data_IF_105142653866
#
_entry.id   IF_105142653866
#
_cell.length_a   1.000
_cell.length_b   1.000
_cell.length_c   1.000
_cell.angle_alpha   90.00
_cell.angle_beta   90.00
_cell.angle_gamma   90.00
#
_symmetry.space_group_name_H-M   'P 1'
#
loop_
_entity.id
_entity.type
_entity.pdbx_description
1 polymer ?
#
# COMPACT_ATOMS: atom_id res chain seq x y z
N UNK A 1 -8.77 16.25 -4.66
CA UNK A 1 -8.23 15.56 -3.63
C UNK A 1 -8.79 13.82 -3.12
N UNK A 2 -8.15 13.33 -4.33
CA UNK A 2 -7.81 11.23 -4.96
C UNK A 2 -8.33 10.44 -3.79
N UNK A 3 -9.55 9.77 -3.30
CA UNK A 3 -9.88 9.35 -2.78
C UNK A 3 -8.77 8.36 -1.58
N UNK A 4 -8.15 7.88 -2.72
CA UNK A 4 -6.81 7.22 -1.93
C UNK A 4 -5.70 8.08 -0.98
N UNK A 5 -5.89 8.94 -1.30
CA UNK A 5 -5.27 10.31 -0.68
C UNK A 5 -6.05 10.69 0.64
N UNK A 6 -7.09 10.56 0.69
CA UNK A 6 -8.08 10.87 1.97
C UNK A 6 -8.15 9.39 3.02
N UNK A 7 -7.65 8.19 2.34
CA UNK A 7 -7.84 7.13 2.99
C UNK A 7 -6.54 7.22 3.89
N UNK A 8 -5.31 7.19 2.93
CA UNK A 8 -4.02 7.42 3.49
C UNK A 8 -4.10 8.18 4.60
N UNK A 9 -4.27 9.88 4.59
CA UNK A 9 -4.48 10.85 5.76
C UNK A 9 -5.34 10.13 6.66
N UNK A 10 -6.04 9.56 6.83
CA UNK A 10 -7.27 8.85 7.85
C UNK A 10 -6.26 7.92 8.22
N UNK A 11 -5.61 7.12 7.76
CA UNK A 11 -4.47 5.63 8.16
C UNK A 11 -3.82 6.70 9.08
N UNK A 12 -3.39 8.01 8.55
CA UNK A 12 -1.90 8.27 9.27
C UNK A 12 -2.30 8.85 10.83
N UNK A 13 -3.73 9.29 10.58
CA UNK A 13 -4.08 10.21 12.41
C UNK A 13 -4.56 9.15 13.03
N UNK A 14 -5.63 7.91 12.51
CA UNK A 14 -5.42 6.96 13.17
C UNK A 14 -4.73 6.14 13.47
N UNK A 15 -3.27 6.11 13.20
CA UNK A 15 -2.38 5.11 13.28
C UNK A 15 -1.51 5.73 14.38
N UNK A 16 -1.80 7.39 14.47
CA UNK A 16 -0.45 7.93 15.39
C UNK A 16 -1.37 8.13 17.08
N UNK A 17 -2.84 7.99 16.67
CA UNK A 17 -4.15 7.54 17.61
C UNK A 17 -3.69 6.38 18.64
N UNK A 18 -3.34 5.14 18.15
CA UNK A 18 -3.18 3.83 18.50
C UNK A 18 -2.74 3.23 19.87
N UNK A 19 -2.47 4.58 21.00
CA UNK A 19 -1.89 4.54 21.86
C UNK A 19 -3.11 3.98 23.19
N UNK A 20 -4.19 4.04 22.17
CA UNK A 20 -5.87 4.25 22.86
C UNK A 20 -6.94 2.96 22.98
N UNK A 21 -6.44 1.64 22.25
CA UNK A 21 -7.17 0.20 22.51
C UNK A 21 -7.18 -0.53 21.17
N UNK A 22 -8.28 -1.25 21.53
CA UNK A 22 -8.94 -2.84 20.46
C UNK A 22 -9.32 -2.06 19.52
N UNK A 23 -10.46 -1.08 19.47
CA UNK A 23 -11.55 -0.70 18.50
C UNK A 23 -10.58 0.15 18.02
N UNK A 24 -9.80 0.70 17.42
CA UNK A 24 -8.65 1.14 16.52
C UNK A 24 -8.04 0.27 15.81
N UNK A 25 -7.97 -0.44 16.53
CA UNK A 25 -7.38 -1.75 15.16
C UNK A 25 -8.18 -2.14 14.19
N UNK A 26 -9.30 -2.63 14.61
CA UNK A 26 -10.50 -2.89 13.98
C UNK A 26 -10.72 -1.77 12.00
N UNK A 27 -10.73 -0.02 12.74
CA UNK A 27 -10.70 0.57 12.02
C UNK A 27 -9.22 0.58 10.74
N UNK A 28 -8.45 0.50 11.57
CA UNK A 28 -7.23 0.35 10.69
C UNK A 28 -7.10 -0.53 9.84
N UNK A 29 -7.57 -2.11 9.92
CA UNK A 29 -7.42 -3.23 9.48
C UNK A 29 -8.49 -2.85 8.30
N UNK A 30 -9.76 -2.13 8.48
CA UNK A 30 -10.77 -1.58 7.47
C UNK A 30 -10.11 -0.69 6.59
N UNK A 31 -9.96 0.25 7.21
CA UNK A 31 -8.58 1.37 5.84
C UNK A 31 -7.68 0.93 5.22
N UNK A 32 -7.27 -0.04 5.43
CA UNK A 32 -5.89 -1.13 5.11
C UNK A 32 -6.53 -1.69 3.98
N UNK A 33 -8.02 -2.23 4.15
CA UNK A 33 -8.64 -3.23 2.95
C UNK A 33 -8.91 -2.25 1.92
N UNK A 34 -9.70 -0.98 1.83
CA UNK A 34 -10.32 0.02 1.31
C UNK A 34 -8.85 0.42 0.35
N UNK A 35 -8.23 0.68 1.10
CA UNK A 35 -6.13 1.24 0.46
C UNK A 35 -6.13 0.30 -0.61
N UNK A 36 -6.26 -0.93 -0.48
CA UNK A 36 -5.67 -1.82 -1.18
C UNK A 36 -6.84 -2.27 -2.25
N UNK A 37 -7.83 -2.50 -2.20
CA UNK A 37 -9.26 -2.23 -3.15
C UNK A 37 -8.85 -1.33 -3.71
N UNK A 38 -8.48 -0.30 -3.91
CA UNK A 38 -8.62 1.60 -4.73
C UNK A 38 -7.33 0.70 -5.89
N UNK A 39 -6.11 0.15 -4.74
CA UNK A 39 -4.93 -0.14 -5.24
C UNK A 39 -5.12 -1.46 -6.31
N UNK A 40 -6.17 -2.16 -6.44
CA UNK A 40 -6.35 -3.02 -6.89
C UNK A 40 -5.40 -4.44 -6.68
N UNK A 41 -4.91 -3.91 -5.25
CA UNK A 41 -4.20 -5.46 -5.13
C UNK A 41 -4.60 -6.05 -3.89
N UNK A 42 -4.15 -7.20 -4.13
CA UNK A 42 -4.77 -8.07 -3.24
C UNK A 42 -4.19 -8.26 -1.22
N UNK A 43 -4.96 -8.09 -0.47
CA UNK A 43 -5.32 -7.51 1.12
C UNK A 43 -4.28 -8.12 1.78
N UNK A 44 -3.08 -8.68 1.10
CA UNK A 44 -1.68 -9.39 1.59
C UNK A 44 -0.87 -8.14 2.56
N UNK A 45 -0.52 -9.31 3.83
CA UNK A 45 1.00 -8.19 4.37
C UNK A 45 1.71 -7.89 3.53
N UNK A 46 2.33 -8.45 2.52
CA UNK A 46 3.26 -7.58 1.51
C UNK A 46 2.79 -6.31 0.98
N UNK A 47 1.51 -6.43 0.93
CA UNK A 47 0.76 -4.78 0.45
C UNK A 47 0.60 -4.04 1.29
N UNK A 48 0.34 -4.55 2.60
CA UNK A 48 -0.55 -3.59 3.65
C UNK A 48 1.04 -2.74 4.30
N UNK A 49 1.89 -3.44 4.09
CA UNK A 49 3.23 -3.35 4.66
C UNK A 49 3.94 -2.10 3.61
N UNK A 50 3.06 -1.71 2.86
CA UNK A 50 3.74 -0.89 1.92
C UNK A 50 3.49 0.79 2.17
N UNK A 51 2.46 0.91 2.93
CA UNK A 51 1.83 1.72 3.78
C UNK A 51 2.15 2.18 5.85
N UNK A 52 2.25 0.64 6.38
CA UNK A 52 2.07 0.33 7.46
C UNK A 52 3.56 1.10 8.08
N UNK A 53 4.64 1.11 7.18
CA UNK A 53 5.74 1.50 7.43
C UNK A 53 6.07 3.47 7.27
N UNK A 54 5.49 3.65 8.66
CA UNK A 54 5.38 5.59 8.98
C UNK A 54 6.49 5.55 9.50
N UNK A 55 7.68 6.23 8.95
CA UNK A 55 8.98 6.63 9.91
C UNK A 55 8.40 7.60 10.75
N UNK A 56 9.06 7.85 12.23
CA UNK A 56 8.94 8.53 12.90
C UNK A 56 9.53 9.96 12.67
N UNK A 57 8.56 11.00 12.87
CA UNK A 57 8.63 12.27 12.70
C UNK A 57 8.11 12.75 11.16
N UNK A 58 7.84 11.72 10.04
CA UNK A 58 7.26 12.28 9.04
C UNK A 58 5.94 12.91 9.07
N UNK A 59 5.68 14.33 8.11
CA UNK A 59 4.11 14.62 7.94
C UNK A 59 3.63 14.05 7.64
N UNK A 60 2.62 13.88 7.53
CA UNK A 60 0.84 13.85 7.01
C UNK A 60 1.43 13.79 5.12
N UNK A 61 1.89 14.98 4.91
CA UNK A 61 1.81 15.10 3.39
C UNK A 61 2.67 14.31 2.79
N UNK A 62 4.18 13.97 3.17
CA UNK A 62 5.55 13.28 3.08
C UNK A 62 4.68 11.82 3.13
N UNK A 63 4.38 11.53 3.93
CA UNK A 63 3.61 9.87 4.28
C UNK A 63 2.87 9.64 2.92
N UNK A 64 1.69 10.45 2.81
CA UNK A 64 0.61 10.00 1.88
C UNK A 64 1.62 10.56 0.34
N UNK A 65 2.28 11.17 -0.04
CA UNK A 65 3.16 11.14 -1.35
C UNK A 65 3.86 10.20 -1.38
N UNK A 66 4.66 9.69 -0.21
CA UNK A 66 5.36 8.31 -0.56
C UNK A 66 4.80 7.29 -0.80
N UNK A 67 3.56 7.27 0.11
CA UNK A 67 2.67 5.81 -0.14
C UNK A 67 2.05 5.46 -1.22
N UNK A 68 1.36 6.74 -1.76
CA UNK A 68 1.13 6.97 -2.87
C UNK A 68 1.86 6.20 -4.51
N UNK A 69 3.46 6.62 -4.24
CA UNK A 69 4.03 6.54 -5.13
C UNK A 69 5.00 5.10 -5.23
N UNK A 70 5.27 4.29 -3.87
CA UNK A 70 5.35 3.25 -3.40
C UNK A 70 4.16 2.04 -3.70
N UNK A 71 2.69 2.32 -3.64
CA UNK A 71 1.56 1.37 -4.24
C UNK A 71 1.60 1.46 -5.20
N UNK A 72 1.77 2.53 -5.99
CA UNK A 72 1.92 2.47 -7.51
C UNK A 72 2.93 1.82 -8.58
N UNK A 73 3.99 1.66 -7.54
CA UNK A 73 5.10 1.30 -8.17
C UNK A 73 5.17 -0.37 -7.99
N UNK A 74 4.55 -1.00 -7.07
CA UNK A 74 4.32 -1.96 -6.43
C UNK A 74 3.24 -3.08 -7.05
N UNK A 75 2.42 -1.93 -7.36
CA UNK A 75 0.67 -2.72 -8.28
C UNK A 75 1.16 -2.91 -9.49
N UNK A 76 2.43 -1.67 -10.54
CA UNK A 76 2.84 -1.77 -11.68
C UNK A 76 3.36 -3.33 -11.91
N UNK A 77 4.59 -3.36 -10.69
CA UNK A 77 5.18 -4.93 -10.75
C UNK A 77 4.75 -6.15 -10.22
N UNK A 78 3.27 -5.59 -9.64
CA UNK A 78 2.18 -7.28 -9.23
C UNK A 78 1.35 -7.29 -10.83
N UNK A 79 1.21 -6.34 -11.30
CA UNK A 79 0.56 -6.81 -12.94
C UNK A 79 1.46 -7.20 -13.73
N UNK A 80 2.81 -6.08 -14.09
CA UNK A 80 3.91 -6.89 -15.24
C UNK A 80 4.76 -7.67 -14.44
N UNK A 81 4.45 -8.75 -14.50
CA UNK A 81 4.73 -10.22 -14.18
C UNK A 81 5.62 -10.31 -15.28
N UNK A 82 6.90 -9.97 -15.89
CA UNK A 82 7.43 -10.67 -16.85
C UNK A 82 7.89 -12.19 -16.94
N UNK A 83 6.80 -12.94 -18.02
CA UNK A 83 6.93 -14.05 -18.10
C UNK A 83 8.15 -14.34 -18.30
N UNK A 84 8.43 -15.30 -17.67
CA UNK A 84 10.02 -15.82 -17.38
C UNK A 84 10.18 -17.08 -18.39
N UNK A 85 8.68 -17.56 -18.97
CA UNK A 85 8.83 -18.43 -19.65
C UNK A 85 9.37 -17.72 -21.61
N UNK A 86 9.70 -16.36 -21.56
CA UNK A 86 9.35 -16.39 -23.35
C UNK A 86 10.99 -16.17 -23.32
N UNK A 87 12.06 -15.95 -22.34
CA UNK A 87 12.85 -16.43 -22.83
C UNK A 87 13.84 -17.18 -23.19
N UNK A 88 13.11 -18.67 -22.92
CA UNK A 88 14.03 -19.99 -23.39
C UNK A 88 13.96 -21.33 -24.56
N UNK A 89 12.81 -20.19 -25.22
CA UNK A 89 12.41 -20.40 -27.20
C UNK A 89 13.42 -20.10 -28.29
N UNK A 90 14.90 -19.26 -28.03
CA UNK A 90 15.69 -18.36 -28.71
C UNK A 90 17.04 -18.76 -28.80
N UNK A 91 17.27 -20.26 -28.53
CA UNK A 91 18.45 -20.83 -28.51
C UNK A 91 18.37 -22.23 -29.28
N UNK A 92 17.06 -22.85 -30.07
CA UNK A 92 17.22 -24.19 -30.74
C UNK A 92 16.86 -23.84 -32.27
N UNK A 93 17.40 -23.17 -33.01
CA UNK A 93 17.51 -23.08 -34.31
C UNK A 93 18.16 -22.71 -35.67
#
# INVERSE_FOLDING_TARGET
>A
MDYVESLLEEYFDVSQTLQLGQEWLESLLAIEEEICWEFNVPTTNKFRDLFRLIPSGISKENYVATSIQILSREKARYYYKPNHTVFHQSKAA
#
